data_IF_144257961821
#
_entry.id   IF_144257961821
#
_cell.length_a   1.000
_cell.length_b   1.000
_cell.length_c   1.000
_cell.angle_alpha   90.00
_cell.angle_beta   90.00
_cell.angle_gamma   90.00
#
_symmetry.space_group_name_H-M   'P 1'
#
loop_
_entity.id
_entity.type
_entity.pdbx_description
1 polymer ?
#
# COMPACT_ATOMS: atom_id res chain seq x y z
N UNK A 1 17.22 45.50 -6.62
CA UNK A 1 15.71 44.69 -6.93
C UNK A 1 16.31 43.22 -6.55
N UNK A 2 15.42 43.24 -5.32
CA UNK A 2 15.00 41.82 -4.32
C UNK A 2 14.51 40.53 -4.95
N UNK A 3 15.23 39.63 -5.03
CA UNK A 3 14.80 38.68 -5.89
C UNK A 3 14.50 37.99 -4.74
N UNK A 4 12.71 37.75 -4.69
CA UNK A 4 12.37 36.90 -4.23
C UNK A 4 11.89 35.31 -4.50
N UNK A 5 12.80 34.55 -4.97
CA UNK A 5 12.60 33.28 -4.35
C UNK A 5 11.67 32.99 -3.63
N UNK A 6 10.49 32.01 -4.48
CA UNK A 6 9.39 31.18 -4.00
C UNK A 6 9.94 29.93 -3.10
N UNK A 7 9.57 30.00 -1.69
CA UNK A 7 9.84 29.22 -0.79
C UNK A 7 8.55 28.25 -0.99
N UNK A 8 9.23 26.93 -1.49
CA UNK A 8 7.87 26.13 -1.56
C UNK A 8 7.50 25.13 -0.19
N UNK A 9 6.32 25.96 0.15
CA UNK A 9 6.00 24.91 1.42
C UNK A 9 5.60 23.71 1.32
N UNK A 10 6.29 22.81 0.85
CA UNK A 10 5.85 21.33 0.56
C UNK A 10 5.12 20.86 2.36
N UNK A 11 3.83 21.08 2.47
CA UNK A 11 3.32 20.28 3.23
C UNK A 11 3.47 18.63 3.37
N UNK A 12 3.55 17.87 4.27
CA UNK A 12 4.23 15.94 3.65
C UNK A 12 2.43 15.70 3.71
N UNK A 13 2.37 14.84 1.92
CA UNK A 13 0.85 14.50 1.59
C UNK A 13 1.28 13.24 2.97
N UNK A 14 0.13 12.79 3.61
CA UNK A 14 0.09 11.48 3.91
C UNK A 14 -1.22 10.35 3.14
N UNK A 15 -0.54 9.10 3.24
CA UNK A 15 -1.78 7.97 2.46
C UNK A 15 -1.38 6.41 3.54
N UNK A 16 -2.49 6.41 3.04
CA UNK A 16 -3.00 4.99 4.06
C UNK A 16 -2.84 4.12 3.21
N UNK A 17 -2.57 2.67 3.69
CA UNK A 17 -1.96 1.50 3.15
C UNK A 17 -2.43 0.16 3.66
N UNK A 18 -3.02 -0.77 2.98
CA UNK A 18 -2.80 -2.24 3.23
C UNK A 18 -2.11 -2.45 3.63
N UNK A 19 -1.98 -3.31 4.48
CA UNK A 19 -0.32 -3.95 5.30
C UNK A 19 -0.90 -5.34 5.50
N UNK A 20 -0.20 -5.98 4.91
CA UNK A 20 -0.49 -7.66 4.58
C UNK A 20 0.96 -8.23 4.83
N UNK A 21 0.33 -9.64 5.98
CA UNK A 21 1.61 -10.48 5.85
C UNK A 21 1.71 -11.83 5.25
N UNK A 22 2.58 -12.10 4.51
CA UNK A 22 2.43 -13.02 3.45
C UNK A 22 3.50 -13.95 3.60
N UNK A 23 3.27 -15.08 3.35
CA UNK A 23 4.46 -16.32 3.77
C UNK A 23 5.67 -16.04 2.43
N UNK A 24 6.77 -16.86 3.29
CA UNK A 24 8.01 -16.31 3.00
C UNK A 24 8.04 -17.32 1.69
N UNK A 25 7.53 -17.44 0.67
CA UNK A 25 8.01 -18.24 -0.70
C UNK A 25 7.61 -17.51 -2.14
N UNK A 26 8.27 -18.31 -3.26
CA UNK A 26 7.70 -17.92 -4.04
C UNK A 26 6.22 -17.70 -4.78
N UNK A 27 5.82 -16.38 -5.12
CA UNK A 27 4.45 -16.24 -5.21
C UNK A 27 3.38 -16.46 -4.51
N UNK A 28 4.20 -15.58 -3.38
CA UNK A 28 2.80 -14.95 -2.45
C UNK A 28 2.32 -13.57 -2.72
N UNK A 29 3.36 -12.82 -3.38
CA UNK A 29 2.50 -11.50 -3.97
C UNK A 29 2.36 -11.44 -4.72
N UNK A 30 1.81 -12.72 -5.93
CA UNK A 30 1.41 -12.82 -6.44
C UNK A 30 -0.30 -13.13 -6.15
N UNK A 31 -0.15 -14.34 -5.33
CA UNK A 31 -1.22 -14.35 -4.59
C UNK A 31 -2.51 -13.14 -4.14
N UNK A 32 -1.34 -12.04 -3.50
CA UNK A 32 -1.88 -10.93 -2.92
C UNK A 32 -2.52 -10.11 -3.96
N UNK A 33 -1.30 -10.12 -5.28
CA UNK A 33 -1.95 -9.46 -6.31
C UNK A 33 -3.05 -9.44 -7.31
N UNK A 34 -3.33 -10.87 -7.31
CA UNK A 34 -4.02 -11.67 -7.80
C UNK A 34 -5.36 -11.87 -7.20
N UNK A 35 -5.69 -11.65 -5.86
CA UNK A 35 -7.17 -11.35 -5.11
C UNK A 35 -7.41 -9.93 -5.53
N UNK A 36 -6.31 -8.65 -5.65
CA UNK A 36 -6.64 -7.23 -5.86
C UNK A 36 -7.43 -7.10 -6.98
N UNK A 37 -6.79 -7.64 -8.31
CA UNK A 37 -7.08 -7.69 -9.33
C UNK A 37 -8.67 -8.37 -9.61
N UNK A 38 -8.96 -9.73 -8.74
CA UNK A 38 -10.24 -10.09 -8.92
C UNK A 38 -11.41 -9.23 -8.29
N UNK A 39 -11.25 -8.54 -7.33
CA UNK A 39 -11.78 -7.16 -6.89
C UNK A 39 -11.91 -6.00 -7.35
N UNK A 40 -11.16 -5.95 -8.80
CA UNK A 40 -10.74 -4.56 -9.56
C UNK A 40 -10.59 -3.84 -9.16
N UNK A 41 -9.40 -3.88 -7.84
CA UNK A 41 -8.82 -2.38 -7.45
C UNK A 41 -7.75 -2.97 -7.72
N UNK A 42 -6.75 -1.50 -8.13
CA UNK A 42 -5.59 -1.24 -8.73
C UNK A 42 -4.57 -0.63 -7.26
N UNK A 43 -3.44 -1.50 -7.70
CA UNK A 43 -2.20 -1.07 -6.69
C UNK A 43 -1.04 -0.05 -7.39
N UNK A 44 -1.48 1.49 -6.23
CA UNK A 44 -0.75 2.22 -6.79
C UNK A 44 1.05 2.21 -6.26
N UNK A 45 0.96 1.15 -5.40
CA UNK A 45 2.33 1.32 -5.10
C UNK A 45 2.26 0.06 -3.81
N UNK A 46 3.77 -0.55 -4.46
CA UNK A 46 4.01 -1.93 -3.44
C UNK A 46 5.72 -1.79 -2.74
N UNK A 47 5.48 -2.11 -1.53
CA UNK A 47 7.27 -2.04 -0.72
C UNK A 47 6.97 -3.45 0.43
N UNK A 48 7.97 -3.75 0.48
CA UNK A 48 8.55 -4.89 1.43
C UNK A 48 8.96 -4.15 2.72
N UNK A 49 8.46 -4.20 3.91
CA UNK A 49 9.39 -3.82 4.92
C UNK A 49 10.35 -4.98 6.04
N UNK A 50 11.01 -4.03 6.53
CA UNK A 50 12.32 -5.19 6.74
C UNK A 50 12.41 -6.48 7.63
N UNK A 51 10.46 -6.70 8.26
CA UNK A 51 9.78 -7.82 8.82
C UNK A 51 9.03 -8.02 7.88
N UNK A 52 9.10 -8.43 6.55
CA UNK A 52 8.10 -9.35 5.47
C UNK A 52 7.37 -8.86 5.03
N UNK A 53 6.77 -8.24 5.78
CA UNK A 53 5.05 -7.50 5.73
C UNK A 53 5.60 -6.73 4.11
N UNK A 54 4.25 -6.62 3.20
CA UNK A 54 3.92 -6.60 2.04
C UNK A 54 2.90 -5.36 2.19
N UNK A 55 3.46 -4.22 1.96
CA UNK A 55 2.55 -3.27 1.88
C UNK A 55 2.04 -2.53 0.81
N UNK A 56 0.70 -2.01 0.29
CA UNK A 56 0.11 -1.79 -0.79
C UNK A 56 -0.62 -0.87 -0.42
N UNK A 57 -0.46 0.25 -1.81
CA UNK A 57 -1.33 1.83 -1.85
C UNK A 57 -1.73 1.46 -2.69
N UNK A 58 -2.89 1.23 -2.24
CA UNK A 58 -4.34 1.08 -3.63
C UNK A 58 -5.20 2.14 -3.90
N UNK A 59 -6.20 2.29 -4.69
CA UNK A 59 -6.96 2.85 -4.77
C UNK A 59 -8.70 3.17 -4.27
N UNK A 60 -8.58 1.57 -3.43
CA UNK A 60 -10.18 1.13 -2.70
C UNK A 60 -9.40 0.94 -1.69
N UNK A 61 -8.76 0.89 -0.32
CA UNK A 61 -8.68 0.29 0.36
C UNK A 61 -9.34 -0.14 1.29
N UNK A 62 -10.70 0.25 1.65
CA UNK A 62 -11.92 -0.16 2.00
C UNK A 62 -12.11 -1.79 1.39
N UNK A 63 -12.31 -1.56 0.02
CA UNK A 63 -12.48 -2.79 -0.46
C UNK A 63 -11.26 -4.01 -0.21
N UNK A 64 -10.02 -3.37 -0.44
CA UNK A 64 -9.16 -4.14 -0.37
C UNK A 64 -8.95 -4.84 1.23
N UNK A 65 -9.10 -3.92 2.34
CA UNK A 65 -9.19 -4.81 3.27
C UNK A 65 -10.48 -5.96 3.79
N UNK A 66 -11.23 -5.45 3.12
CA UNK A 66 -12.46 -6.78 3.02
C UNK A 66 -11.90 -7.85 2.08
N UNK A 67 -11.22 -7.71 0.77
CA UNK A 67 -11.18 -9.22 -0.02
C UNK A 67 -9.67 -9.77 0.32
N UNK A 68 -8.72 -9.08 1.13
CA UNK A 68 -7.80 -9.76 2.02
C UNK A 68 -8.37 -10.55 3.48
N UNK A 69 -9.49 -10.02 3.81
CA UNK A 69 -9.80 -10.83 5.14
C UNK A 69 -9.62 -12.44 5.15
N UNK A 70 -8.96 -12.77 4.13
CA UNK A 70 -8.70 -14.52 4.25
C UNK A 70 -7.08 -14.32 4.31
N UNK A 71 -6.10 -13.04 4.29
CA UNK A 71 -4.99 -13.04 4.45
C UNK A 71 -4.99 -12.31 5.51
N UNK A 72 -3.30 -12.24 6.29
CA UNK A 72 -3.15 -11.90 6.87
C UNK A 72 -2.81 -10.38 7.27
N UNK A 73 -4.03 -9.74 7.62
CA UNK A 73 -4.16 -7.88 7.22
C UNK A 73 -3.40 -7.51 8.98
N UNK A 74 -2.75 -6.79 8.95
CA UNK A 74 -2.40 -6.20 9.86
C UNK A 74 -2.60 -4.95 9.55
N UNK A 75 -3.54 -4.00 10.85
CA UNK A 75 -3.74 -2.41 10.57
C UNK A 75 -2.29 -1.83 11.95
N UNK A 76 -1.62 -1.29 10.93
CA UNK A 76 -0.95 -0.77 11.21
C UNK A 76 -1.67 1.43 12.10
N UNK A 77 -1.33 1.19 13.42
CA UNK A 77 -1.89 2.47 13.58
C UNK A 77 -0.79 3.76 13.74
#
# INVERSE_FOLDING_TARGET
MSSSSPTIRTEPTKRDVLVVRVLDEPGALGEVALVMAHAGINIDSVYVTTRGYVVLGVDDLAGAVQVAGGMAVIALE
#
